data_IF_228354790092
#
_entry.id   IF_228354790092
#
_cell.length_a   1.000
_cell.length_b   1.000
_cell.length_c   1.000
_cell.angle_alpha   90.00
_cell.angle_beta   90.00
_cell.angle_gamma   90.00
#
_symmetry.space_group_name_H-M   'P 1'
#
loop_
_entity.id
_entity.type
_entity.pdbx_description
1 polymer ?
#
# COMPACT_ATOMS: atom_id res chain seq x y z
N UNK A 1 8.41 -12.41 -12.46
CA UNK A 1 8.86 -12.32 -10.49
C UNK A 1 7.51 -11.73 -9.74
N UNK A 2 7.75 -12.31 -8.65
CA UNK A 2 7.11 -11.81 -7.48
C UNK A 2 7.97 -11.59 -7.04
N UNK A 3 7.60 -10.23 -6.21
CA UNK A 3 8.22 -9.37 -5.14
C UNK A 3 7.41 -9.52 -4.05
N UNK A 4 7.83 -10.75 -2.74
CA UNK A 4 7.64 -10.22 -1.18
C UNK A 4 7.54 -9.36 -0.29
N UNK A 5 6.57 -9.07 0.48
CA UNK A 5 6.53 -8.31 1.10
C UNK A 5 7.89 -8.41 2.41
N UNK A 6 8.59 -7.63 2.07
CA UNK A 6 9.66 -8.05 3.09
C UNK A 6 9.64 -7.85 4.70
N UNK A 7 9.13 -6.87 5.28
CA UNK A 7 8.21 -7.35 6.34
C UNK A 7 8.59 -8.48 7.23
N UNK A 8 7.60 -9.52 6.13
CA UNK A 8 7.39 -10.96 6.54
C UNK A 8 8.81 -11.60 6.75
N UNK A 9 9.29 -11.62 5.70
CA UNK A 9 10.57 -12.36 5.13
C UNK A 9 11.39 -12.06 6.17
N UNK A 10 11.42 -10.46 7.09
CA UNK A 10 12.49 -9.92 8.22
C UNK A 10 12.32 -10.61 9.55
N UNK A 11 10.41 -11.18 9.59
CA UNK A 11 9.98 -11.87 10.87
C UNK A 11 9.88 -13.83 10.30
N UNK A 12 10.67 -14.36 9.27
CA UNK A 12 10.95 -15.75 9.20
C UNK A 12 9.72 -16.07 8.98
N UNK A 13 8.73 -15.37 8.48
CA UNK A 13 7.73 -16.12 7.77
C UNK A 13 8.04 -16.77 6.45
N UNK A 14 7.33 -18.54 6.68
CA UNK A 14 7.63 -19.12 5.57
C UNK A 14 6.70 -18.61 4.56
N UNK A 15 6.76 -18.83 3.46
CA UNK A 15 6.12 -18.41 1.96
C UNK A 15 5.17 -17.19 2.59
N UNK A 16 5.77 -15.73 2.63
CA UNK A 16 5.02 -14.56 3.01
C UNK A 16 4.11 -14.37 1.70
N UNK A 17 3.14 -13.79 1.42
CA UNK A 17 2.37 -12.92 0.64
C UNK A 17 3.18 -11.84 -0.21
N UNK A 18 3.08 -11.66 -1.74
CA UNK A 18 3.55 -10.90 -2.33
C UNK A 18 3.13 -9.33 -2.49
N UNK A 19 3.59 -8.70 -2.77
CA UNK A 19 2.99 -7.02 -2.91
C UNK A 19 1.54 -6.98 -3.64
N UNK A 20 1.80 -7.72 -4.65
CA UNK A 20 0.60 -8.13 -5.54
C UNK A 20 -1.03 -8.96 -4.49
N UNK A 21 -0.68 -9.60 -3.82
CA UNK A 21 -1.58 -10.45 -2.81
C UNK A 21 -2.12 -9.33 -1.55
N UNK A 22 -1.35 -8.79 -1.19
CA UNK A 22 -1.47 -7.21 -0.69
C UNK A 22 -2.49 -6.42 -1.45
N UNK A 23 -2.10 -6.21 -2.17
CA UNK A 23 -2.62 -5.05 -3.31
C UNK A 23 -4.57 -5.39 -3.55
N UNK A 24 -4.12 -6.50 -3.93
CA UNK A 24 -5.16 -7.45 -4.36
C UNK A 24 -6.48 -7.04 -2.76
N UNK A 25 -5.61 -7.78 -1.75
CA UNK A 25 -6.99 -7.53 -0.75
C UNK A 25 -7.05 -6.24 -0.42
N UNK A 26 -6.38 -5.59 -0.43
CA UNK A 26 -6.72 -3.86 -0.74
C UNK A 26 -7.98 -3.63 -1.64
N UNK A 27 -7.74 -3.78 -2.58
CA UNK A 27 -8.80 -3.37 -3.41
C UNK A 27 -10.01 -4.21 -3.37
N UNK A 28 -9.61 -5.13 -2.67
CA UNK A 28 -11.30 -6.02 -2.05
C UNK A 28 -11.69 -5.31 -1.06
N UNK A 29 -10.81 -4.68 -0.27
CA UNK A 29 -11.58 -3.79 0.96
C UNK A 29 -12.22 -2.69 0.66
N UNK A 30 -11.48 -1.92 -0.55
CA UNK A 30 -12.22 -0.86 -1.37
C UNK A 30 -13.49 -1.20 -1.85
N UNK A 31 -13.51 -2.53 -1.52
CA UNK A 31 -15.44 -2.58 -2.20
C UNK A 31 -16.55 -2.05 -1.47
N UNK A 32 -16.00 -1.49 0.17
CA UNK A 32 -17.02 -1.75 1.25
C UNK A 32 -16.63 0.28 1.05
N UNK A 33 -15.81 0.47 0.35
CA UNK A 33 -16.12 2.38 0.06
C UNK A 33 -17.45 2.69 -0.36
N UNK A 34 -18.28 1.96 -0.89
CA UNK A 34 -19.59 2.83 -1.06
C UNK A 34 -20.25 2.63 -0.15
N UNK A 35 -19.82 2.62 1.66
CA UNK A 35 -20.79 2.60 3.02
C UNK A 35 -20.05 4.30 3.23
N UNK A 36 -19.19 4.72 2.95
CA UNK A 36 -18.57 5.73 3.24
C UNK A 36 -19.15 7.31 2.10
N UNK A 37 -19.91 7.99 2.86
CA UNK A 37 -20.67 9.31 2.00
C UNK A 37 -19.08 10.17 1.27
N UNK A 38 -19.38 10.59 -0.21
CA UNK A 38 -18.12 11.40 -0.37
C UNK A 38 -16.74 10.96 -1.03
N UNK A 39 -17.26 9.25 -0.75
CA UNK A 39 -15.77 8.65 -1.42
C UNK A 39 -16.25 8.22 -2.62
N UNK A 40 -15.55 8.17 -3.29
CA UNK A 40 -15.38 7.40 -4.86
C UNK A 40 -14.66 5.80 -4.46
N UNK A 41 -15.19 4.56 -4.58
CA UNK A 41 -15.10 3.89 -4.60
C UNK A 41 -14.14 2.81 -6.16
N UNK A 42 -14.55 3.33 -7.18
CA UNK A 42 -13.62 3.34 -8.61
C UNK A 42 -12.06 3.41 -8.14
N UNK A 43 -12.04 5.22 -7.48
CA UNK A 43 -10.69 5.97 -7.63
C UNK A 43 -9.86 5.02 -6.35
N UNK A 44 -11.01 4.64 -5.63
CA UNK A 44 -10.03 3.80 -3.81
C UNK A 44 -9.49 2.13 -4.77
N UNK A 45 -10.32 1.80 -5.38
CA UNK A 45 -9.62 0.89 -6.06
C UNK A 45 -8.55 1.09 -7.18
N UNK A 46 -8.46 2.00 -7.66
CA UNK A 46 -7.21 2.36 -8.65
C UNK A 46 -6.18 2.91 -7.63
N UNK A 47 -6.58 3.25 -6.83
CA UNK A 47 -5.31 4.03 -5.92
C UNK A 47 -5.10 2.26 -5.24
N UNK A 48 -5.60 1.48 -4.79
CA UNK A 48 -5.41 0.74 -3.92
C UNK A 48 -4.18 -0.48 -4.85
N UNK A 49 -4.69 -0.24 -6.24
CA UNK A 49 -3.68 -1.68 -7.23
C UNK A 49 -2.17 -0.58 -7.70
N UNK A 50 -2.60 0.57 -7.57
CA UNK A 50 -1.20 1.68 -8.16
C UNK A 50 -0.23 1.76 -7.32
N UNK A 51 -0.89 2.21 -6.39
CA UNK A 51 -0.08 2.22 -4.26
C UNK A 51 1.38 2.06 -3.98
N UNK A 52 1.98 0.67 -4.58
CA UNK A 52 2.91 -0.18 -4.21
C UNK A 52 3.56 -0.64 -5.94
N UNK A 53 3.14 0.28 -6.93
CA UNK A 53 3.42 -0.24 -7.88
C UNK A 53 5.12 -0.32 -8.80
N UNK A 54 5.81 0.52 -8.36
CA UNK A 54 7.19 0.86 -8.34
C UNK A 54 7.67 -0.38 -7.26
N UNK A 55 7.29 -0.69 -6.32
CA UNK A 55 8.31 -2.16 -5.80
C UNK A 55 8.36 -3.17 -6.38
N UNK A 56 7.93 -3.40 -7.89
CA UNK A 56 7.86 -4.36 -8.63
C UNK A 56 10.00 -3.98 -9.83
N UNK A 57 10.12 -2.56 -9.23
CA UNK A 57 11.07 -2.59 -9.92
C UNK A 57 12.37 -2.72 -8.15
N UNK A 58 11.87 -1.85 -7.62
CA UNK A 58 12.67 -0.85 -6.47
C UNK A 58 12.42 -2.26 -5.27
N UNK A 59 11.72 -3.02 -5.12
CA UNK A 59 11.65 -4.05 -4.09
C UNK A 59 10.93 -2.81 -3.16
N UNK A 60 10.50 -3.94 -2.01
CA UNK A 60 9.96 -3.25 -0.69
C UNK A 60 10.97 -3.17 0.38
N UNK A 61 10.94 -1.93 0.12
CA UNK A 61 12.18 -1.02 0.66
C UNK A 61 11.39 -0.52 2.16
N UNK A 62 11.36 -1.15 3.39
CA UNK A 62 10.72 -1.56 4.88
C UNK A 62 12.07 -0.41 5.93
N UNK A 63 11.53 0.17 7.00
CA UNK A 63 11.99 0.83 7.79
C UNK A 63 13.17 0.30 8.57
N UNK A 64 13.23 -0.90 8.08
CA UNK A 64 14.84 -1.32 8.86
C UNK A 64 15.92 -1.51 7.60
N UNK A 65 15.87 -0.70 6.68
CA UNK A 65 16.79 -0.57 5.37
C UNK A 65 17.44 0.92 5.73
N UNK A 66 17.25 2.26 6.18
CA UNK A 66 17.49 3.01 6.85
C UNK A 66 17.59 3.71 5.91
N UNK A 67 16.90 3.69 4.58
CA UNK A 67 16.52 4.84 3.56
C UNK A 67 15.43 6.02 3.46
N UNK A 68 16.25 7.10 3.76
CA UNK A 68 15.09 8.19 4.03
C UNK A 68 13.79 8.08 3.30
N UNK A 69 12.79 8.70 3.76
CA UNK A 69 11.89 8.78 2.88
C UNK A 69 12.08 9.72 1.88
N UNK A 70 12.42 10.54 1.90
CA UNK A 70 12.84 11.02 0.36
C UNK A 70 13.77 10.70 -0.89
N UNK A 71 14.78 9.38 -0.08
CA UNK A 71 15.42 8.76 -1.41
C UNK A 71 14.50 7.69 -1.86
N UNK A 72 13.63 6.92 -0.61
CA UNK A 72 12.41 6.23 -0.90
C UNK A 72 11.48 6.53 -1.99
N UNK A 73 10.96 7.42 -2.08
CA UNK A 73 10.50 8.40 -2.94
C UNK A 73 10.67 9.08 -4.37
N UNK A 74 11.83 9.31 -4.15
CA UNK A 74 12.73 9.48 -5.63
C UNK A 74 12.93 8.12 -6.24
N UNK A 75 13.32 7.21 -5.75
CA UNK A 75 13.47 5.77 -6.49
C UNK A 75 12.06 5.28 -7.09
N UNK A 76 10.97 5.18 -6.03
CA UNK A 76 9.78 5.20 -6.63
C UNK A 76 9.23 5.72 -7.88
N UNK A 77 9.50 7.11 -7.66
CA UNK A 77 8.85 8.18 -9.00
C UNK A 77 9.96 7.67 -10.24
N UNK A 78 11.46 7.12 -10.22
CA UNK A 78 12.25 6.59 -11.00
C UNK A 78 11.35 5.56 -11.43
N UNK A 79 10.95 4.38 -11.43
CA UNK A 79 10.56 3.15 -11.27
C UNK A 79 9.17 3.64 -11.96
N UNK A 80 8.35 4.25 -11.62
CA UNK A 80 6.87 4.50 -12.18
C UNK A 80 7.16 5.67 -13.40
N UNK A 81 7.87 6.12 -13.64
CA UNK A 81 8.21 6.98 -14.69
C UNK A 81 9.02 5.99 -15.77
N UNK A 82 9.48 5.16 -15.42
CA UNK A 82 10.22 4.17 -16.63
C UNK A 82 9.05 3.02 -17.50
N UNK A 83 7.92 2.52 -16.11
CA UNK A 83 6.88 1.55 -16.30
C UNK A 83 6.21 2.35 -17.05
N UNK A 84 5.93 4.13 -16.99
CA UNK A 84 5.10 4.74 -17.89
C UNK A 84 5.29 5.02 -19.67
N UNK A 85 6.42 4.74 -19.29
CA UNK A 85 7.10 4.67 -20.76
C UNK A 85 7.22 3.70 -21.41
N UNK A 86 7.16 2.50 -21.00
CA UNK A 86 6.81 1.24 -21.47
C UNK A 86 5.39 0.57 -21.85
N UNK A 87 4.33 1.81 -21.13
CA UNK A 87 2.61 1.88 -21.44
C UNK A 87 2.73 2.72 -22.63
N UNK A 88 3.92 3.37 -23.30
CA UNK A 88 3.74 4.24 -23.92
C UNK A 88 3.01 5.57 -23.96
N UNK A 89 3.23 5.94 -22.64
CA UNK A 89 2.62 7.13 -22.44
C UNK A 89 1.07 7.80 -22.24
N UNK A 90 1.05 9.03 -22.93
CA UNK A 90 -0.25 9.16 -22.78
C UNK A 90 -1.23 9.39 -20.98
N UNK A 91 -3.02 9.27 -21.68
CA UNK A 91 -3.63 9.35 -20.58
C UNK A 91 -3.79 8.49 -19.52
N UNK A 92 -3.60 7.31 -20.08
CA UNK A 92 -3.19 5.98 -18.95
C UNK A 92 -2.15 6.25 -18.00
N UNK A 93 -1.15 6.73 -18.33
CA UNK A 93 0.24 6.88 -18.24
C UNK A 93 0.13 7.74 -16.95
N UNK A 94 -0.63 8.96 -17.38
CA UNK A 94 -0.89 9.85 -16.75
C UNK A 94 -1.93 10.18 -15.38
N UNK A 95 -3.05 8.85 -15.90
CA UNK A 95 -3.63 8.58 -14.74
C UNK A 95 -2.93 7.49 -13.31
N UNK A 96 -2.47 6.60 -13.96
CA UNK A 96 -1.42 5.60 -13.06
C UNK A 96 -0.62 6.67 -12.04
N UNK A 97 0.22 7.62 -13.07
CA UNK A 97 1.06 8.19 -11.83
C UNK A 97 0.21 9.31 -11.08
N UNK A 98 -1.30 10.09 -11.40
CA UNK A 98 -1.71 11.04 -10.37
C UNK A 98 -2.37 9.99 -9.56
N UNK A 99 -2.69 8.85 -9.49
CA UNK A 99 -3.03 8.08 -8.87
C UNK A 99 -2.15 7.43 -7.75
N UNK A 100 -0.94 7.63 -8.25
CA UNK A 100 0.53 7.28 -6.92
C UNK A 100 0.98 8.43 -6.31
N UNK A 101 0.73 9.84 -6.99
CA UNK A 101 1.12 10.91 -6.57
C UNK A 101 0.09 11.50 -5.62
N UNK A 102 -1.25 11.10 -5.89
CA UNK A 102 -1.88 11.21 -4.79
C UNK A 102 -2.07 10.39 -3.44
N UNK A 103 -1.91 9.43 -3.65
CA UNK A 103 -1.58 7.76 -2.65
C UNK A 103 0.14 8.31 -1.34
N UNK A 104 0.76 8.84 -2.00
CA UNK A 104 1.90 9.65 -1.96
C UNK A 104 1.77 10.63 -0.94
N UNK A 105 1.31 11.93 -1.19
CA UNK A 105 0.91 13.17 -0.47
C UNK A 105 -0.16 13.13 -0.12
N UNK A 106 -1.41 12.11 0.00
CA UNK A 106 -2.76 12.10 1.36
C UNK A 106 -3.53 13.29 0.57
N UNK A 107 -3.75 13.60 -0.68
CA UNK A 107 -4.04 14.84 -1.15
C UNK A 107 -5.90 14.55 -1.47
N UNK A 108 -6.15 13.55 -0.85
CA UNK A 108 -7.70 13.54 -1.34
C UNK A 108 -8.04 12.40 -0.03
N UNK A 109 -9.42 12.13 -0.03
CA UNK A 109 -10.38 11.59 1.36
C UNK A 109 -10.22 9.68 0.62
N UNK A 110 -9.80 9.71 -0.78
CA UNK A 110 -9.70 8.42 -1.06
C UNK A 110 -8.28 7.72 -1.29
N UNK A 111 -7.58 8.47 -1.15
CA UNK A 111 -5.65 8.34 -0.35
C UNK A 111 -5.88 8.47 0.68
N UNK A 112 -6.24 8.82 1.30
CA UNK A 112 -6.11 8.74 3.33
C UNK A 112 -7.39 7.47 3.40
N UNK A 113 -8.40 7.12 3.13
CA UNK A 113 -9.08 6.03 3.21
C UNK A 113 -8.25 4.63 2.51
N UNK A 114 -7.51 4.91 1.38
CA UNK A 114 -7.07 3.69 1.09
C UNK A 114 -5.43 3.29 2.00
N UNK A 115 -4.85 4.49 2.67
CA UNK A 115 -3.48 4.33 3.52
C UNK A 115 -3.64 3.29 4.75
N UNK A 116 -5.59 3.81 5.24
CA UNK A 116 -5.93 2.78 6.23
C UNK A 116 -5.88 1.50 6.18
N UNK A 117 -6.69 1.26 4.56
CA UNK A 117 -6.88 -0.36 3.97
C UNK A 117 -5.23 -0.81 4.21
N UNK A 118 -4.53 -0.17 3.61
CA UNK A 118 -2.94 -0.32 3.84
C UNK A 118 -2.47 -0.97 5.03
N UNK A 119 -2.61 -0.29 6.28
CA UNK A 119 -2.54 -0.79 7.77
C UNK A 119 -3.19 -1.68 8.18
N UNK A 120 -4.44 -1.61 8.19
CA UNK A 120 -5.31 -2.34 8.20
C UNK A 120 -5.57 -3.79 8.27
N UNK A 121 -5.06 -4.28 6.73
CA UNK A 121 -4.68 -4.90 5.78
C UNK A 121 -3.50 -5.57 6.03
N UNK A 122 -2.11 -4.87 6.73
CA UNK A 122 -0.96 -5.36 7.18
C UNK A 122 -1.26 -6.05 8.52
N UNK A 123 -2.22 -5.18 9.46
CA UNK A 123 -2.33 -5.68 10.74
C UNK A 123 -3.01 -7.11 10.49
N UNK A 124 -4.13 -7.17 9.70
CA UNK A 124 -5.03 -8.51 9.92
C UNK A 124 -3.65 -9.76 9.38
N UNK A 125 -2.82 -9.31 8.32
CA UNK A 125 -1.82 -10.43 7.43
C UNK A 125 -0.81 -10.54 9.29
N UNK A 126 -0.57 -9.73 9.89
CA UNK A 126 0.01 -10.16 10.67
C UNK A 126 -0.65 -11.20 11.99
N UNK A 127 -1.90 -10.67 11.94
CA UNK A 127 -2.72 -11.92 12.85
C UNK A 127 -3.38 -13.04 12.23
N UNK A 128 -3.06 -13.22 10.84
CA UNK A 128 -2.96 -14.95 10.24
C UNK A 128 -1.81 -15.10 10.57
N UNK A 129 -0.21 -14.49 10.17
CA UNK A 129 0.58 -15.71 10.44
C UNK A 129 0.81 -15.77 11.96
N UNK A 130 0.56 -14.90 13.03
CA UNK A 130 0.53 -15.23 14.07
C UNK A 130 -0.18 -16.45 14.60
N UNK A 131 -1.10 -17.18 13.76
CA UNK A 131 -2.07 -18.24 14.37
C UNK A 131 -1.29 -18.95 13.47
N UNK A 132 -0.89 -19.01 11.97
CA UNK A 132 -0.29 -19.64 11.21
C UNK A 132 1.09 -20.55 11.86
N UNK A 133 1.82 -19.55 11.82
CA UNK A 133 3.37 -20.01 12.44
C UNK A 133 3.49 -19.56 14.01
N UNK A 134 2.44 -19.72 14.89
CA UNK A 134 3.05 -19.35 16.33
C UNK A 134 4.29 -18.17 16.37
N UNK A 135 3.93 -17.16 15.53
CA UNK A 135 4.85 -16.30 15.75
C UNK A 135 4.07 -14.98 16.64
N UNK A 136 4.91 -14.19 17.46
CA UNK A 136 4.62 -12.80 17.93
C UNK A 136 4.77 -11.33 17.11
N UNK A 137 4.29 -10.89 16.60
CA UNK A 137 4.15 -9.95 15.46
C UNK A 137 3.73 -8.96 16.24
N UNK A 138 3.55 -8.45 17.45
CA UNK A 138 3.01 -6.81 18.28
C UNK A 138 3.44 -5.65 17.56
N UNK A 139 4.72 -5.62 17.32
CA UNK A 139 5.13 -4.73 16.40
C UNK A 139 4.72 -3.58 15.07
N UNK A 140 3.73 -4.69 14.44
CA UNK A 140 3.11 -4.16 13.13
C UNK A 140 1.85 -3.68 13.93
N UNK A 141 1.41 -4.14 15.03
CA UNK A 141 0.18 -3.55 15.46
C UNK A 141 0.36 -2.20 15.89
N UNK A 142 1.40 -2.17 16.99
CA UNK A 142 1.97 -1.10 17.40
C UNK A 142 2.22 -0.18 16.83
N UNK A 143 2.66 -0.08 15.49
CA UNK A 143 3.00 1.09 14.54
C UNK A 143 2.11 1.54 13.79
N UNK A 144 0.93 0.51 13.92
CA UNK A 144 -0.67 1.19 13.76
C UNK A 144 -1.53 2.08 14.98
N UNK A 145 -0.80 2.18 16.06
CA UNK A 145 -2.09 2.66 17.19
C UNK A 145 -1.67 4.15 16.91
N UNK A 146 -3.01 4.52 17.20
CA UNK A 146 -3.38 6.03 16.80
C UNK A 146 -3.10 6.80 15.69
N UNK A 147 -2.60 5.51 15.10
CA UNK A 147 -2.73 5.99 13.24
C UNK A 147 -3.59 5.89 12.37
N UNK A 148 -4.58 4.93 12.63
CA UNK A 148 -5.93 4.19 12.19
C UNK A 148 -6.91 4.68 12.79
N UNK A 149 -7.60 5.54 11.62
CA UNK A 149 -9.04 6.80 12.40
C UNK A 149 -8.91 7.31 13.80
N UNK A 150 -7.87 8.53 13.36
CA UNK A 150 -7.77 9.99 14.32
C UNK A 150 -8.67 10.90 13.37
N UNK A 151 -9.14 11.11 12.38
CA UNK A 151 -9.70 12.36 11.52
C UNK A 151 -11.33 11.70 11.42
N UNK A 152 -12.02 12.56 12.54
CA UNK A 152 -13.84 12.08 12.12
C UNK A 152 -14.24 12.68 11.04
N UNK A 153 -14.26 11.52 10.22
CA UNK A 153 -15.10 11.70 8.98
C UNK A 153 -16.14 12.83 9.49
N UNK A 154 -16.32 14.05 9.02
CA UNK A 154 -17.20 15.15 9.42
C UNK A 154 -17.96 15.30 8.04
N UNK A 155 -19.36 14.52 7.80
CA UNK A 155 -20.13 15.47 6.47
C UNK A 155 -20.31 16.52 6.56
#
# INVERSE_FOLDING_TARGET
QTTKRKGWINHSIKGPESIADHMYRMALMALIADDLPAVNRERCIKIAIVHDIAEAIVGDITPSDGIPKAEKSRREQEALNEMCEVLGGGSTAEEIKGLWEEYENNSSVEANLVKDFDKVEMILQALEYEKEHGKVLDEFFLSTAGNVIDQPYRP
#
